data_IF_307034272507
#
_entry.id   IF_307034272507
#
_cell.length_a   1.000
_cell.length_b   1.000
_cell.length_c   1.000
_cell.angle_alpha   90.00
_cell.angle_beta   90.00
_cell.angle_gamma   90.00
#
_symmetry.space_group_name_H-M   'P 1'
#
loop_
_entity.id
_entity.type
_entity.pdbx_description
1 polymer ?
#
# COMPACT_ATOMS: atom_id res chain seq x y z
N UNK A 1 6.51 -9.41 16.55
CA UNK A 1 6.03 -9.03 15.03
C UNK A 1 5.47 -7.52 15.49
N UNK A 2 6.28 -6.32 15.08
CA UNK A 2 5.21 -4.97 14.55
C UNK A 2 4.76 -5.15 13.09
N UNK A 3 3.36 -4.25 13.11
CA UNK A 3 2.92 -3.79 11.89
C UNK A 3 2.72 -2.47 11.92
N UNK A 4 2.43 -1.75 11.17
CA UNK A 4 1.26 -0.65 10.65
C UNK A 4 0.26 -0.71 10.04
N UNK A 5 -0.66 -0.76 10.10
CA UNK A 5 -2.21 -0.70 9.33
C UNK A 5 -2.93 0.55 9.27
N UNK A 6 -3.22 0.28 8.20
CA UNK A 6 -4.14 1.18 7.84
C UNK A 6 -5.41 1.10 6.84
N UNK A 7 -6.40 1.85 6.82
CA UNK A 7 -7.60 1.38 6.38
C UNK A 7 -7.85 1.80 4.31
N UNK A 8 -8.67 1.40 3.86
CA UNK A 8 -8.80 1.52 2.11
C UNK A 8 -10.17 2.34 2.32
N UNK A 9 -9.99 2.94 1.02
CA UNK A 9 -11.66 3.51 1.00
C UNK A 9 -12.92 2.98 1.18
N UNK A 10 -12.59 1.44 0.27
CA UNK A 10 -14.01 0.65 0.81
C UNK A 10 -13.50 -0.64 2.12
N UNK A 11 -12.97 0.37 3.19
CA UNK A 11 -13.17 -0.32 4.70
C UNK A 11 -12.04 -1.86 4.83
N UNK A 12 -11.56 -2.15 3.60
CA UNK A 12 -10.16 -2.65 4.08
C UNK A 12 -9.02 -2.61 4.98
N UNK A 13 -8.36 -3.45 5.53
CA UNK A 13 -7.13 -3.35 5.90
C UNK A 13 -6.07 -3.86 5.28
N UNK A 14 -4.98 -2.78 5.47
CA UNK A 14 -3.92 -2.92 4.77
C UNK A 14 -2.49 -2.89 5.71
N UNK A 15 -1.38 -3.52 5.45
CA UNK A 15 -0.10 -3.93 6.08
C UNK A 15 0.81 -2.43 5.20
N UNK A 16 0.98 -0.90 5.87
CA UNK A 16 1.89 -0.26 4.63
C UNK A 16 1.94 0.96 6.30
N UNK A 17 3.63 1.36 6.06
CA UNK A 17 3.66 2.56 7.24
C UNK A 17 2.75 3.81 6.91
N UNK A 18 3.32 4.35 5.63
CA UNK A 18 2.99 5.66 5.13
C UNK A 18 1.50 5.80 4.52
N UNK A 19 1.38 7.23 4.49
CA UNK A 19 -0.30 7.26 4.16
C UNK A 19 -0.82 7.48 2.77
N UNK A 20 0.41 7.47 2.01
CA UNK A 20 0.94 6.96 0.49
C UNK A 20 1.37 5.89 0.15
N UNK A 21 0.91 5.47 -1.05
CA UNK A 21 1.76 3.83 -1.49
C UNK A 21 2.96 4.42 -2.26
N UNK A 22 3.06 5.51 -2.55
CA UNK A 22 4.36 5.83 -3.97
C UNK A 22 5.69 5.29 -2.97
N UNK A 23 6.13 5.12 -2.07
CA UNK A 23 8.26 4.96 -1.35
C UNK A 23 7.77 3.56 -1.59
N UNK A 24 6.88 2.61 -1.12
CA UNK A 24 7.09 1.57 -1.32
C UNK A 24 6.54 0.48 -2.08
N UNK A 25 5.35 1.04 -3.29
CA UNK A 25 5.07 0.57 -4.45
C UNK A 25 5.56 1.17 -5.69
N UNK A 26 4.87 0.67 -6.78
CA UNK A 26 5.10 1.58 -8.24
C UNK A 26 3.51 1.74 -8.36
N UNK A 27 2.95 2.44 -7.57
CA UNK A 27 1.84 3.13 -7.37
C UNK A 27 1.44 4.13 -6.44
N UNK A 28 0.75 5.19 -6.88
CA UNK A 28 0.90 7.32 -6.31
C UNK A 28 -0.60 6.92 -5.52
N UNK A 29 -0.63 7.65 -4.51
CA UNK A 29 -2.05 8.07 -3.95
C UNK A 29 -1.79 7.51 -2.57
N UNK A 30 -3.26 8.55 -2.10
CA UNK A 30 -3.26 8.06 -0.61
C UNK A 30 -4.09 6.72 -0.51
N UNK A 31 -3.97 6.15 1.06
CA UNK A 31 -4.44 4.55 0.77
C UNK A 31 -5.95 4.92 1.28
N UNK A 32 -6.08 5.62 2.10
CA UNK A 32 -7.63 6.18 2.49
C UNK A 32 -8.50 6.33 1.66
N UNK A 33 -8.20 6.87 0.49
CA UNK A 33 -8.60 7.29 -0.97
C UNK A 33 -8.95 6.06 -2.24
N UNK A 34 -8.19 5.03 -1.58
CA UNK A 34 -8.03 4.31 -2.98
C UNK A 34 -8.63 2.58 -2.20
N UNK A 35 -9.37 1.90 -3.49
CA UNK A 35 -9.85 0.54 -2.87
C UNK A 35 -8.37 -0.29 -2.99
N UNK A 36 -8.99 -1.58 -2.37
CA UNK A 36 -8.54 -2.54 -2.04
C UNK A 36 -8.11 -3.47 -3.27
N UNK A 37 -8.89 -3.08 -3.98
CA UNK A 37 -8.34 -3.61 -5.30
C UNK A 37 -7.24 -3.54 -6.37
N UNK A 38 -7.26 -2.22 -5.96
CA UNK A 38 -6.19 -1.15 -6.50
C UNK A 38 -4.67 -1.40 -5.90
N UNK A 39 -4.96 -1.36 -4.54
CA UNK A 39 -3.57 -1.21 -3.68
C UNK A 39 -2.86 -2.89 -4.22
N UNK A 40 -4.23 -4.01 -3.91
CA UNK A 40 -4.09 -5.39 -4.16
C UNK A 40 -3.05 -5.39 -5.56
N UNK A 41 -3.19 -4.63 -6.72
CA UNK A 41 -2.59 -4.60 -7.63
C UNK A 41 -1.18 -4.48 -7.40
N UNK A 42 -0.62 -3.52 -6.97
CA UNK A 42 0.81 -2.53 -6.47
C UNK A 42 1.94 -3.43 -6.66
N UNK A 43 2.67 -3.97 -7.26
CA UNK A 43 4.57 -4.52 -6.74
C UNK A 43 4.70 -3.45 -5.62
N UNK A 44 4.70 -4.01 -4.54
CA UNK A 44 5.12 -3.86 -3.30
C UNK A 44 6.82 -4.64 -2.83
N UNK A 45 7.11 -4.78 -3.77
CA UNK A 45 8.54 -5.11 -3.36
C UNK A 45 10.05 -5.04 -4.40
N UNK A 46 9.70 -4.46 -5.65
CA UNK A 46 10.34 -4.46 -6.66
C UNK A 46 11.30 -2.76 -6.32
N UNK A 47 10.89 -1.88 -5.24
CA UNK A 47 11.55 -0.72 -4.96
C UNK A 47 12.43 -1.25 -3.93
N UNK A 48 12.94 -2.10 -3.28
CA UNK A 48 13.81 -2.89 -2.47
C UNK A 48 14.96 -3.62 -3.08
N UNK A 49 14.45 -4.33 -3.99
CA UNK A 49 15.33 -5.59 -4.85
C UNK A 49 14.43 -5.80 -6.17
N UNK A 50 15.36 -5.80 -7.05
CA UNK A 50 14.94 -6.36 -8.48
C UNK A 50 15.18 -7.84 -8.56
N UNK A 51 15.01 -9.11 -7.78
CA UNK A 51 15.08 -9.95 -7.83
C UNK A 51 14.31 -10.92 -8.35
#
# INVERSE_FOLDING_TARGET
VESDVKVTADGAFVLIHDETVDRTTDGAGTVSESSLSYIAGLDAGSWFDQK
#
